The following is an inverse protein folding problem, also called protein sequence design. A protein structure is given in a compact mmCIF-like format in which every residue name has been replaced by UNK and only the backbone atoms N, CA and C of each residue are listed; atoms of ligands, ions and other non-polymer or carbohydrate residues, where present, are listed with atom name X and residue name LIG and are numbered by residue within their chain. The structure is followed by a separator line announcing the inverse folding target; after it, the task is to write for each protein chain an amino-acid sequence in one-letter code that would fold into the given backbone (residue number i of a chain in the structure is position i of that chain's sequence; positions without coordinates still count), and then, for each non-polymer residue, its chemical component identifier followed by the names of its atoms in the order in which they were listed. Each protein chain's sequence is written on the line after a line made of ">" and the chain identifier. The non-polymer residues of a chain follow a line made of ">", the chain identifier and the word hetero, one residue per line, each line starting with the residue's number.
data_IF_823134290389
#
_entry.id   IF_823134290389
#
_cell.length_a   1.000
_cell.length_b   1.000
_cell.length_c   1.000
_cell.angle_alpha   90.00
_cell.angle_beta   90.00
_cell.angle_gamma   90.00
#
_symmetry.space_group_name_H-M   'P 1'
#
loop_
_entity.id
_entity.type
_entity.pdbx_description
1 polymer ?
#
# COMPACT_ATOMS: atom_id res chain seq x y z
N UNK A 1 7.01 -2.08 -29.16
CA UNK A 1 7.16 -1.12 -27.94
C UNK A 1 6.63 -0.79 -27.18
N UNK A 2 6.14 -0.40 -25.76
CA UNK A 2 5.11 -0.16 -25.13
C UNK A 2 5.24 1.63 -24.79
N UNK A 3 6.55 2.04 -25.22
CA UNK A 3 7.16 3.11 -24.97
C UNK A 3 6.22 4.32 -25.48
N UNK A 4 5.95 4.18 -26.40
CA UNK A 4 4.83 5.27 -27.53
C UNK A 4 3.28 5.61 -26.95
N UNK A 5 3.16 4.45 -26.34
CA UNK A 5 1.73 4.32 -26.08
C UNK A 5 1.63 5.38 -24.62
N UNK A 6 3.19 5.91 -23.94
CA UNK A 6 2.76 6.78 -22.76
C UNK A 6 3.78 7.42 -22.54
N UNK A 7 4.58 7.98 -24.23
CA UNK A 7 4.65 9.42 -24.12
C UNK A 7 4.97 10.31 -23.51
N UNK A 8 3.27 11.46 -23.08
CA UNK A 8 2.58 11.73 -22.26
C UNK A 8 2.52 11.88 -21.04
N UNK A 9 2.93 10.83 -20.33
CA UNK A 9 3.46 9.95 -19.09
C UNK A 9 4.66 11.02 -18.63
N UNK A 10 4.61 11.60 -17.84
CA UNK A 10 5.50 12.37 -16.80
C UNK A 10 5.59 12.23 -14.85
N UNK A 11 4.61 11.08 -14.79
CA UNK A 11 5.11 10.81 -13.54
C UNK A 11 3.87 9.28 -13.19
N UNK A 12 4.62 8.48 -12.60
CA UNK A 12 3.97 7.05 -12.26
C UNK A 12 4.11 7.13 -10.55
N UNK A 13 3.12 6.62 -10.51
CA UNK A 13 2.44 6.08 -9.16
C UNK A 13 2.82 4.63 -8.91
N UNK A 14 3.41 4.02 -8.36
CA UNK A 14 3.67 2.29 -8.06
C UNK A 14 2.86 2.18 -6.80
N UNK A 15 1.88 1.14 -6.71
CA UNK A 15 1.35 0.67 -5.32
C UNK A 15 2.35 -0.03 -4.81
N UNK A 16 2.73 -0.37 -3.59
CA UNK A 16 3.53 -1.22 -2.84
C UNK A 16 3.27 -2.62 -2.66
N UNK A 17 2.51 -3.08 -2.11
CA UNK A 17 2.03 -4.19 -1.43
C UNK A 17 1.60 -5.27 -2.51
N UNK A 18 1.99 -6.50 -2.87
CA UNK A 18 2.31 -7.38 -4.09
C UNK A 18 1.73 -6.61 -5.05
N UNK A 19 2.95 -5.52 -5.90
CA UNK A 19 3.31 -4.80 -6.43
C UNK A 19 5.00 -4.48 -6.93
N UNK A 20 5.67 -4.55 -5.99
CA UNK A 20 6.64 -3.68 -6.00
C UNK A 20 7.44 -5.28 -5.33
N UNK A 21 7.01 -6.18 -5.07
CA UNK A 21 7.40 -7.79 -4.15
C UNK A 21 5.87 -8.52 -5.57
N UNK A 22 6.45 -9.84 -5.67
CA UNK A 22 5.21 -10.76 -5.81
C UNK A 22 4.47 -11.47 -4.87
N UNK A 23 3.20 -11.95 -4.73
CA UNK A 23 2.42 -12.29 -3.41
C UNK A 23 3.13 -13.43 -3.49
N UNK A 24 3.80 -14.38 -4.16
CA UNK A 24 4.86 -15.51 -3.90
C UNK A 24 5.22 -15.11 -2.40
N UNK A 25 5.75 -14.23 -2.55
CA UNK A 25 6.63 -13.89 -1.28
C UNK A 25 6.03 -13.87 0.25
N UNK A 26 4.29 -13.39 -0.01
CA UNK A 26 3.74 -13.63 1.34
C UNK A 26 3.76 -12.88 2.58
N UNK A 27 4.76 -11.54 2.19
CA UNK A 27 5.13 -10.62 3.23
C UNK A 27 3.94 -10.09 3.60
N UNK A 28 2.66 -10.10 2.69
CA UNK A 28 1.52 -9.70 3.42
C UNK A 28 0.75 -10.31 4.68
N UNK A 29 1.00 -11.77 4.28
CA UNK A 29 0.37 -12.64 5.69
C UNK A 29 1.08 -12.31 6.79
N UNK A 30 1.92 -11.80 6.65
CA UNK A 30 2.83 -11.68 8.03
C UNK A 30 1.95 -10.45 8.58
N UNK A 31 1.91 -9.48 7.72
CA UNK A 31 0.61 -7.96 8.39
C UNK A 31 -0.63 -8.59 8.66
N UNK A 32 -1.03 -9.92 7.89
CA UNK A 32 -2.38 -10.14 8.00
C UNK A 32 -2.42 -10.63 9.40
N UNK A 33 -1.73 -11.47 10.25
CA UNK A 33 -1.47 -12.39 11.27
C UNK A 33 -1.63 -11.48 11.96
N UNK A 34 -0.32 -10.18 11.98
CA UNK A 34 -0.48 -9.01 13.45
C UNK A 34 -1.75 -8.18 13.15
N UNK A 35 -2.27 -8.21 12.50
CA UNK A 35 -3.78 -7.25 11.98
C UNK A 35 -4.98 -8.19 13.27
N UNK A 36 -5.03 -9.37 12.87
CA UNK A 36 -5.94 -10.10 13.03
C UNK A 36 -5.46 -10.02 14.91
N UNK A 37 -4.29 -10.68 15.40
CA UNK A 37 -4.03 -10.24 17.20
C UNK A 37 -4.01 -9.17 17.74
N UNK A 38 -3.67 -7.98 17.08
CA UNK A 38 -3.75 -6.28 17.02
C UNK A 38 -5.24 -6.26 17.98
N UNK A 39 -6.01 -6.75 16.94
CA UNK A 39 -7.91 -6.53 17.09
C UNK A 39 -8.26 -7.57 17.88
N UNK A 40 -8.15 -8.48 17.86
CA UNK A 40 -8.09 -9.60 19.41
C UNK A 40 -7.74 -8.66 20.68
N UNK A 41 -6.91 -8.12 20.59
CA UNK A 41 -6.25 -7.49 21.59
C UNK A 41 -6.67 -6.42 22.08
N UNK A 42 -6.74 -5.21 20.72
CA UNK A 42 -7.37 -3.71 21.52
C UNK A 42 -8.91 -3.61 21.28
N UNK A 43 -10.45 -4.87 21.13
CA UNK A 43 -11.34 -5.21 21.12
C UNK A 43 -11.82 -6.15 21.93
N UNK A 44 -10.68 -6.80 22.51
CA UNK A 44 -11.07 -8.03 23.92
C UNK A 44 -11.88 -8.79 23.10
N UNK A 45 -11.65 -9.31 21.72
CA UNK A 45 -12.38 -10.41 20.96
C UNK A 45 -11.52 -11.45 20.73
N UNK A 46 -12.13 -12.33 20.61
CA UNK A 46 -11.71 -13.65 19.69
C UNK A 46 -11.55 -14.04 18.00
N UNK A 47 -10.39 -14.33 17.86
CA UNK A 47 -9.84 -14.31 16.42
C UNK A 47 -11.03 -14.81 15.73
N UNK A 48 -12.10 -15.43 15.82
CA UNK A 48 -13.23 -15.29 14.53
C UNK A 48 -13.93 -13.94 14.56
N UNK A 49 -13.61 -13.43 15.55
CA UNK A 49 -14.30 -11.96 15.50
C UNK A 49 -13.58 -11.20 15.03
N UNK A 50 -12.68 -11.22 15.03
CA UNK A 50 -11.11 -10.36 14.84
C UNK A 50 -11.64 -10.79 13.26
N UNK A 51 -11.17 -11.54 12.78
CA UNK A 51 -10.99 -11.94 11.15
C UNK A 51 -12.35 -11.51 10.76
N UNK A 52 -13.40 -11.87 10.95
CA UNK A 52 -14.81 -11.06 10.62
C UNK A 52 -14.47 -9.17 10.75
N UNK A 53 -14.45 -8.86 11.76
CA UNK A 53 -14.37 -7.40 11.55
C UNK A 53 -13.35 -6.82 10.70
N UNK A 54 -12.07 -7.67 10.46
CA UNK A 54 -11.27 -6.88 9.46
C UNK A 54 -11.66 -7.00 8.06
N UNK A 55 -12.47 -8.04 7.88
CA UNK A 55 -13.15 -8.58 6.24
C UNK A 55 -14.17 -7.01 6.08
N UNK A 56 -15.26 -6.85 7.29
CA UNK A 56 -16.41 -5.94 7.59
C UNK A 56 -15.84 -4.53 6.72
N UNK A 57 -14.77 -4.28 7.90
CA UNK A 57 -13.91 -3.40 7.76
C UNK A 57 -13.50 -2.57 6.85
N UNK A 58 -12.75 -3.64 5.76
CA UNK A 58 -12.34 -3.79 4.54
C UNK A 58 -12.99 -3.37 3.40
N UNK A 59 -14.07 -4.01 3.57
CA UNK A 59 -15.32 -3.74 2.60
C UNK A 59 -16.22 -2.61 2.79
N UNK A 60 -16.11 -2.31 4.15
CA UNK A 60 -17.54 -1.20 4.29
C UNK A 60 -16.30 0.08 4.12
N UNK A 61 -15.23 -0.05 4.64
CA UNK A 61 -14.18 1.57 4.94
C UNK A 61 -12.98 1.13 4.06
N UNK A 62 -12.90 0.48 3.43
CA UNK A 62 -11.74 0.42 2.32
C UNK A 62 -10.27 -0.26 2.75
N UNK A 63 -10.17 0.09 4.30
CA UNK A 63 -9.01 -0.96 5.58
C UNK A 63 -9.60 -1.04 6.44
N UNK A 64 -8.54 -2.43 6.94
CA UNK A 64 -9.21 -2.69 8.53
C UNK A 64 -9.21 -1.11 9.23
N UNK A 65 -7.66 -0.44 9.26
CA UNK A 65 -7.71 0.38 10.16
C UNK A 65 -8.67 1.56 9.95
N UNK A 66 -9.15 1.93 8.69
CA UNK A 66 -10.28 2.66 8.85
C UNK A 66 -11.60 2.74 9.65
N UNK A 67 -11.43 1.32 9.46
CA UNK A 67 -13.09 0.80 10.23
C UNK A 67 -12.67 0.82 11.81
N UNK A 68 -11.09 0.57 12.31
CA UNK A 68 -11.09 0.63 13.68
C UNK A 68 -10.87 2.18 14.72
N UNK A 69 -10.13 2.87 13.24
CA UNK A 69 -10.86 4.61 14.10
C UNK A 69 -12.40 5.30 13.81
N UNK A 70 -12.87 4.65 12.58
CA UNK A 70 -14.24 5.15 12.72
C UNK A 70 -15.26 4.51 13.83
N UNK A 71 -15.16 3.25 13.90
CA UNK A 71 -16.35 2.19 15.01
C UNK A 71 -16.02 2.59 16.65
N UNK A 72 -14.09 2.51 16.72
CA UNK A 72 -13.51 2.74 18.06
C UNK A 72 -12.85 3.67 18.19
N UNK A 73 -12.72 4.59 17.42
CA UNK A 73 -11.71 5.91 17.91
C UNK A 73 -10.44 5.64 18.19
N UNK A 74 -10.36 4.65 17.55
CA UNK A 74 -8.34 3.96 17.89
C UNK A 74 -7.48 5.11 16.69
N UNK A 75 -6.18 5.07 18.01
CA UNK A 75 -5.42 6.27 17.56
C UNK A 75 -4.65 5.05 16.14
N UNK A 76 -4.17 5.63 15.75
CA UNK A 76 -3.73 4.61 14.41
C UNK A 76 -2.48 4.45 14.40
N UNK A 77 -1.82 5.02 15.07
CA UNK A 77 -0.51 5.02 15.64
C UNK A 77 0.27 4.23 15.90
N UNK A 78 -0.66 3.01 17.14
CA UNK A 78 0.22 1.91 17.75
C UNK A 78 -0.12 0.93 16.56
N UNK A 79 -1.09 0.87 16.06
CA UNK A 79 -1.59 -0.10 15.10
C UNK A 79 -0.50 -0.01 14.27
N UNK A 80 -0.37 0.76 13.13
CA UNK A 80 0.59 1.11 11.94
C UNK A 80 1.92 0.81 13.05
N UNK A 81 2.36 0.81 13.94
CA UNK A 81 3.48 0.64 14.02
C UNK A 81 3.81 -1.18 14.59
N UNK A 82 2.91 -1.94 15.10
CA UNK A 82 2.75 -3.00 15.03
C UNK A 82 2.96 -4.17 13.74
N UNK A 83 1.79 -3.28 13.34
CA UNK A 83 1.35 -4.49 11.70
C UNK A 83 2.67 -4.72 11.27
N UNK A 84 3.30 -3.23 10.88
CA UNK A 84 4.55 -3.06 10.32
C UNK A 84 5.53 -4.07 10.55
N UNK A 85 5.92 -4.25 11.61
CA UNK A 85 7.31 -5.59 12.51
C UNK A 85 7.08 -6.35 12.02
N UNK A 86 7.61 -7.15 10.92
CA UNK A 86 7.44 -7.75 10.06
C UNK A 86 9.21 -8.28 9.32
N UNK A 87 9.64 -9.10 9.34
CA UNK A 87 10.25 -10.27 8.81
C UNK A 87 10.27 -9.77 7.13
N UNK A 88 12.14 -9.21 6.75
CA UNK A 88 11.92 -9.10 5.00
C UNK A 88 12.58 -9.83 4.42
N UNK A 89 13.34 -10.99 5.26
CA UNK A 89 14.17 -11.94 5.08
C UNK A 89 13.96 -12.87 3.61
N UNK A 90 12.39 -12.63 3.44
CA UNK A 90 11.95 -13.06 1.99
C UNK A 90 12.05 -12.69 0.73
N UNK A 91 12.25 -11.29 1.09
CA UNK A 91 12.61 -10.44 0.10
C UNK A 91 13.84 -10.39 -0.67
N UNK A 92 14.27 -10.38 -1.76
CA UNK A 92 15.32 -10.41 -2.17
C UNK A 92 15.24 -9.41 -3.45
N UNK A 93 16.87 -8.58 -3.46
CA UNK A 93 16.94 -7.54 -4.72
C UNK A 93 16.48 -8.22 -6.13
N UNK A 94 15.88 -7.06 -6.64
CA UNK A 94 15.16 -7.70 -8.16
C UNK A 94 15.83 -6.59 -9.12
N UNK A 95 17.11 -6.82 -9.70
CA UNK A 95 18.14 -6.41 -11.12
C UNK A 95 16.86 -5.56 -12.29
N UNK A 96 16.19 -6.37 -12.52
CA UNK A 96 15.41 -6.42 -13.96
C UNK A 96 14.24 -5.61 -13.75
N UNK A 97 13.45 -5.50 -12.70
CA UNK A 97 12.64 -4.46 -12.11
C UNK A 97 13.13 -3.19 -11.94
N UNK A 98 14.38 -3.54 -11.09
CA UNK A 98 15.52 -1.96 -11.20
C UNK A 98 15.56 -1.52 -12.44
N UNK A 99 15.99 -2.08 -13.30
CA UNK A 99 16.07 -1.18 -14.42
C UNK A 99 14.88 -0.66 -15.29
N UNK A 100 14.02 -1.80 -15.33
CA UNK A 100 12.96 -1.27 -15.76
C UNK A 100 11.78 -0.05 -14.96
N UNK A 101 12.12 0.41 -13.97
CA UNK A 101 11.54 1.36 -13.12
C UNK A 101 12.77 2.34 -12.72
N UNK A 102 14.09 2.30 -13.20
CA UNK A 102 15.00 3.39 -13.94
C UNK A 102 14.68 3.83 -14.91
N UNK A 103 14.52 3.00 -16.38
CA UNK A 103 13.94 3.41 -17.44
C UNK A 103 12.95 4.29 -17.50
N UNK A 104 12.30 4.08 -16.94
CA UNK A 104 10.75 5.39 -16.97
C UNK A 104 10.90 6.71 -17.28
N UNK A 105 10.55 7.69 -17.75
CA UNK A 105 10.61 8.97 -17.74
C UNK A 105 10.06 9.60 -16.78
N UNK A 106 10.57 10.83 -16.19
CA UNK A 106 9.76 11.53 -15.29
C UNK A 106 9.93 10.89 -13.79
N UNK A 107 8.64 11.49 -13.33
CA UNK A 107 8.68 11.12 -11.53
C UNK A 107 8.33 9.75 -11.47
N UNK A 108 8.87 8.95 -10.58
CA UNK A 108 8.61 7.90 -9.99
C UNK A 108 8.24 8.12 -8.28
N UNK A 109 7.05 7.75 -8.01
CA UNK A 109 6.27 7.66 -6.72
C UNK A 109 5.64 6.46 -6.40
N UNK A 110 6.06 6.41 -5.05
CA UNK A 110 5.22 5.15 -4.35
C UNK A 110 3.95 5.41 -3.76
N UNK A 111 3.04 5.43 -3.55
CA UNK A 111 1.72 5.45 -2.53
C UNK A 111 1.04 4.15 -2.27
N UNK A 112 1.39 4.36 -0.51
CA UNK A 112 0.90 2.65 -0.37
C UNK A 112 -0.60 2.70 0.86
N UNK A 113 -1.02 2.07 1.56
CA UNK A 113 -1.91 1.90 2.58
C UNK A 113 -1.21 1.44 3.82
N UNK A 114 0.17 1.47 3.89
CA UNK A 114 0.92 1.27 4.47
C UNK A 114 1.32 2.55 4.85
N UNK A 115 2.72 2.35 6.12
CA UNK A 115 3.16 3.78 6.35
C UNK A 115 4.22 3.84 5.26
N UNK A 116 4.98 4.83 4.77
CA UNK A 116 6.25 5.26 4.36
C UNK A 116 7.05 4.75 4.99
N UNK A 117 7.12 4.69 6.09
CA UNK A 117 8.63 4.02 7.10
C UNK A 117 9.01 2.59 7.02
N UNK A 118 7.14 2.18 6.65
CA UNK A 118 7.21 0.42 6.07
C UNK A 118 7.90 0.37 4.76
N UNK A 119 7.09 1.31 3.73
CA UNK A 119 7.12 1.14 2.42
C UNK A 119 8.92 1.18 1.62
N UNK A 120 9.64 2.21 2.44
CA UNK A 120 10.66 2.19 2.51
C UNK A 120 12.01 1.31 2.78
N UNK A 121 11.53 0.56 4.17
CA UNK A 121 11.88 -0.80 4.41
C UNK A 121 11.87 -1.69 3.41
N UNK A 122 11.03 -2.01 2.22
CA UNK A 122 10.27 -3.05 1.46
C UNK A 122 11.34 -2.28 0.45
N UNK A 123 11.10 -0.90 -0.26
CA UNK A 123 11.73 -0.70 -0.94
C UNK A 123 13.67 -1.01 -0.81
N UNK A 124 13.81 -0.69 0.15
CA UNK A 124 15.46 -1.04 0.49
C UNK A 124 15.72 -2.98 0.38
N UNK A 125 15.05 -3.53 0.91
CA UNK A 125 14.92 -4.57 0.73
C UNK A 125 14.53 -5.90 -0.44
N UNK A 126 14.11 -4.90 -1.59
CA UNK A 126 14.14 -5.19 -2.93
C UNK A 126 15.33 -4.45 -3.90
N UNK A 127 16.37 -3.74 -3.10
CA UNK A 127 17.09 -3.45 -3.82
C UNK A 127 16.61 -2.11 -4.90
N UNK A 128 15.57 -1.59 -4.54
CA UNK A 128 15.16 -0.59 -5.47
C UNK A 128 15.20 0.94 -4.98
N UNK A 129 16.00 1.11 -3.97
CA UNK A 129 16.83 2.10 -3.25
C UNK A 129 17.24 3.25 -4.01
N UNK A 130 16.67 4.57 -3.82
CA UNK A 130 17.36 5.42 -4.70
C UNK A 130 16.56 5.99 -5.81
N UNK A 131 15.40 4.89 -6.41
CA UNK A 131 14.81 5.14 -7.57
C UNK A 131 13.09 5.78 -7.87
N UNK A 132 13.10 6.24 -6.56
CA UNK A 132 11.61 6.70 -6.16
C UNK A 132 11.75 8.11 -5.80
N UNK A 133 11.11 9.20 -6.27
CA UNK A 133 11.25 10.38 -5.72
C UNK A 133 10.60 10.82 -4.74
N UNK A 134 9.64 10.43 -4.13
CA UNK A 134 8.93 10.48 -3.39
C UNK A 134 8.24 8.94 -2.66
N UNK A 135 8.19 8.80 -1.62
CA UNK A 135 6.83 7.91 -1.25
C UNK A 135 6.13 7.90 -0.07
N UNK A 136 4.69 8.07 -0.19
CA UNK A 136 3.95 8.47 0.50
C UNK A 136 3.23 6.98 1.36
N UNK A 137 2.98 7.20 2.38
CA UNK A 137 2.38 6.10 3.48
C UNK A 137 0.56 7.15 3.17
N UNK A 138 -0.23 5.77 4.13
CA UNK A 138 -1.35 6.15 4.83
C UNK A 138 -1.46 7.64 5.35
N UNK A 139 -0.36 7.74 6.42
CA UNK A 139 -0.35 9.08 7.16
C UNK A 139 -0.74 9.98 6.35
N UNK A 140 0.25 10.15 4.97
CA UNK A 140 0.51 11.46 4.30
C UNK A 140 -0.95 12.05 3.52
N UNK A 141 -1.97 10.80 3.78
CA UNK A 141 -3.31 10.80 3.49
C UNK A 141 -4.41 11.18 4.61
N UNK A 142 -3.39 11.58 5.67
CA UNK A 142 -4.22 11.89 6.75
C UNK A 142 -5.56 10.05 7.22
N UNK A 143 -4.47 9.18 6.92
CA UNK A 143 -5.07 8.11 7.43
C UNK A 143 -6.56 7.63 6.62
N UNK A 144 -7.06 8.35 5.18
CA UNK A 144 -7.69 7.68 4.71
C UNK A 144 -7.47 6.92 3.43
N UNK A 145 -7.62 5.50 3.16
CA UNK A 145 -7.11 4.47 2.08
C UNK A 145 -7.49 4.97 1.08
N UNK A 146 -6.54 3.88 -0.02
CA UNK A 146 -6.69 3.96 -1.34
C UNK A 146 -7.98 3.30 -1.63
N UNK A 147 -9.00 3.81 -2.70
CA UNK A 147 -9.05 5.10 -3.14
C UNK A 147 -9.86 6.15 -3.27
N UNK A 148 -10.29 6.30 -1.87
CA UNK A 148 -10.96 7.90 -1.56
C UNK A 148 -10.34 8.96 -1.56
N UNK A 149 -8.81 8.29 -1.12
CA UNK A 149 -8.26 9.81 -1.69
C UNK A 149 -7.78 10.06 -2.96
N UNK A 150 -7.79 9.47 -4.15
CA UNK A 150 -7.98 9.58 -5.78
C UNK A 150 -8.92 10.41 -6.11
N UNK A 151 -10.56 10.29 -5.39
CA UNK A 151 -11.90 11.23 -5.50
C UNK A 151 -11.37 12.81 -4.52
N UNK A 152 -10.52 12.99 -3.46
CA UNK A 152 -10.94 13.99 -2.80
C UNK A 152 -9.26 14.60 -2.71
N UNK A 153 -7.75 14.07 -3.25
CA UNK A 153 -7.34 14.61 -3.09
C UNK A 153 -6.59 15.56 -4.00
N UNK A 154 -6.12 16.69 -3.80
CA UNK A 154 -5.22 17.54 -4.46
C UNK A 154 -4.15 17.48 -3.90
N UNK A 155 -3.14 16.22 -4.18
CA UNK A 155 -1.68 16.07 -4.10
C UNK A 155 -1.02 17.29 -4.02
N UNK A 156 -0.25 17.67 -2.78
CA UNK A 156 -0.13 19.52 -2.84
C UNK A 156 0.90 18.84 -4.37
N UNK A 157 0.86 19.26 -5.24
CA UNK A 157 1.40 19.88 -6.61
C UNK A 157 1.64 21.20 -6.99
N UNK A 158 2.55 21.47 -6.00
CA UNK A 158 3.39 22.75 -6.88
C UNK A 158 3.13 23.04 -8.21
N UNK A 159 2.90 22.63 -8.60
CA UNK A 159 2.25 22.48 -10.41
C UNK A 159 0.99 22.07 -10.70
N UNK A 160 0.23 23.03 -11.57
CA UNK A 160 -1.25 22.99 -11.63
C UNK A 160 -1.52 22.38 -13.14
N UNK A 161 -0.18 21.56 -13.91
CA UNK A 161 -0.75 20.72 -14.56
C UNK A 161 -0.24 19.41 -14.77
N UNK A 162 -0.52 19.00 -13.46
CA UNK A 162 -0.12 17.01 -13.08
C UNK A 162 -1.46 16.55 -13.58
N UNK A 163 -1.99 16.43 -14.47
CA UNK A 163 -3.30 15.06 -14.52
C UNK A 163 -2.86 14.03 -13.96
N UNK A 164 -3.51 13.43 -13.55
CA UNK A 164 -2.92 12.04 -12.97
C UNK A 164 -4.07 11.19 -13.44
N UNK A 165 -3.44 10.49 -14.83
CA UNK A 165 -4.13 9.42 -15.60
C UNK A 165 -3.53 7.97 -15.16
N UNK A 166 -4.57 7.50 -14.17
CA UNK A 166 -4.08 6.38 -13.61
C UNK A 166 -5.37 5.44 -14.20
N UNK A 167 -5.16 4.69 -15.25
CA UNK A 167 -5.75 3.42 -15.69
C UNK A 167 -5.89 2.55 -14.85
N UNK A 168 -6.72 2.12 -13.42
CA UNK A 168 -6.55 1.43 -12.64
C UNK A 168 -7.20 -0.19 -13.13
N UNK A 169 -6.28 -0.89 -14.60
CA UNK A 169 -6.59 -2.29 -14.51
C UNK A 169 -6.83 -3.15 -14.28
N UNK A 170 -5.56 -3.05 -13.12
CA UNK A 170 -5.28 -4.07 -12.25
C UNK A 170 -6.04 -4.67 -11.22
N UNK A 171 -6.43 -3.84 -10.58
CA UNK A 171 -7.35 -4.16 -9.15
C UNK A 171 -9.01 -4.63 -9.17
N UNK A 172 -9.31 -5.44 -10.27
CA UNK A 172 -10.49 -6.18 -10.26
C UNK A 172 -10.41 -7.21 -10.40
N UNK A 173 -9.22 -7.76 -9.91
CA UNK A 173 -9.65 -9.45 -10.11
C UNK A 173 -8.80 -9.78 -9.01
N UNK A 174 -9.04 -9.94 -7.88
CA UNK A 174 -8.90 -10.50 -6.54
C UNK A 174 -10.66 -11.01 -5.92
N UNK A 175 -10.71 -11.81 -6.80
CA UNK A 175 -11.91 -12.84 -6.37
C UNK A 175 -11.21 -13.75 -5.22
N UNK A 176 -11.64 -13.71 -4.09
CA UNK A 176 -11.32 -14.52 -3.28
C UNK A 176 -11.51 -16.03 -3.96
N UNK A 177 -10.83 -16.97 -3.55
CA UNK A 177 -11.37 -18.28 -4.12
C UNK A 177 -11.59 -18.56 -2.62
N UNK A 178 -12.78 -18.53 -2.36
CA UNK A 178 -13.27 -19.38 -1.20
C UNK A 178 -13.76 -21.42 -1.29
N UNK A 179 -12.76 -22.28 -1.00
CA UNK A 179 -13.17 -23.04 -1.12
C UNK A 179 -14.65 -23.61 -1.15
#
# INVERSE_FOLDING_TARGET
>A
MPQSAFSHVNTWVFDLDNTLYPPSVRLFDQIEIRMTRWVMEALGVDQARADHLRTHYWHTYGTTLAGLMREHDLDPGPYLHDVHEISFDALVPDPELTAQIKALPGRRIVYTNGTARYAERVIAARGLGGLFHAVYGVENAGFLPKPMLWATARLPSRNPNVRLSIRCSLWMRWTPLVP
#
